data_IF_953460427809
#
_entry.id   IF_953460427809
#
_cell.length_a   1.000
_cell.length_b   1.000
_cell.length_c   1.000
_cell.angle_alpha   90.00
_cell.angle_beta   90.00
_cell.angle_gamma   90.00
#
_symmetry.space_group_name_H-M   'P 1'
#
loop_
_entity.id
_entity.type
_entity.pdbx_description
1 polymer ?
#
# COMPACT_ATOMS: atom_id res chain seq x y z
N UNK A 1 -13.48 -5.49 9.88
CA UNK A 1 -12.19 -5.18 10.07
C UNK A 1 -12.31 -4.61 8.05
N UNK A 2 -12.00 -3.44 7.98
CA UNK A 2 -12.40 -2.92 6.61
C UNK A 2 -10.99 -3.23 5.87
N UNK A 3 -10.56 -3.50 4.60
CA UNK A 3 -9.47 -3.47 3.32
C UNK A 3 -9.54 -2.98 2.29
N UNK A 4 -9.33 -1.68 2.00
CA UNK A 4 -8.77 -1.19 0.75
C UNK A 4 -7.47 -1.99 -0.27
N UNK A 5 -7.85 -2.71 -1.26
CA UNK A 5 -6.90 -3.12 -1.86
C UNK A 5 -6.74 -2.40 -3.40
N UNK A 6 -5.42 -1.89 -3.53
CA UNK A 6 -5.08 -0.90 -4.57
C UNK A 6 -4.47 -1.67 -5.82
N UNK A 7 -4.63 -2.45 -7.00
CA UNK A 7 -3.88 -2.84 -7.97
C UNK A 7 -3.21 -1.40 -8.49
N UNK A 8 -1.95 -1.66 -9.43
CA UNK A 8 -1.77 -0.89 -10.34
C UNK A 8 -0.95 -1.13 -11.25
N UNK A 9 -0.97 -0.27 -12.08
CA UNK A 9 0.24 -0.61 -13.65
C UNK A 9 1.71 0.41 -13.67
N UNK A 10 2.42 -0.20 -14.09
CA UNK A 10 3.81 0.80 -13.76
C UNK A 10 3.67 1.90 -14.42
N UNK A 11 4.09 3.27 -13.69
CA UNK A 11 4.13 4.68 -14.06
C UNK A 11 2.67 4.96 -13.77
N UNK A 12 1.61 4.04 -13.71
CA UNK A 12 0.07 4.86 -13.55
C UNK A 12 0.06 5.74 -12.11
N UNK A 13 1.34 6.13 -11.05
CA UNK A 13 0.93 6.91 -9.96
C UNK A 13 0.31 6.52 -8.82
N UNK A 14 -0.15 4.87 -8.83
CA UNK A 14 -1.10 4.12 -7.84
C UNK A 14 -0.46 3.86 -6.50
N UNK A 15 0.66 3.87 -6.17
CA UNK A 15 1.15 3.76 -5.22
C UNK A 15 0.93 5.26 -4.37
N UNK A 16 1.49 6.64 -5.04
CA UNK A 16 0.82 7.66 -3.92
C UNK A 16 -0.44 7.94 -3.79
N UNK A 17 -1.44 7.55 -5.02
CA UNK A 17 -2.76 7.55 -4.34
C UNK A 17 -2.88 6.90 -3.27
N UNK A 18 -2.79 5.36 -3.01
CA UNK A 18 -2.86 4.77 -1.65
C UNK A 18 -1.92 5.31 -0.93
N UNK A 19 -1.35 5.96 -0.93
CA UNK A 19 -0.34 6.70 0.46
C UNK A 19 -1.21 7.89 1.03
N UNK A 20 -1.85 8.15 0.04
CA UNK A 20 -2.64 9.86 0.14
C UNK A 20 -3.80 9.48 0.53
N UNK A 21 -4.50 8.26 0.19
CA UNK A 21 -5.94 7.51 0.75
C UNK A 21 -6.12 7.16 2.12
N UNK A 22 -4.90 6.57 2.44
CA UNK A 22 -4.33 5.87 4.02
C UNK A 22 -4.51 7.30 4.78
N UNK A 23 -3.53 7.79 4.46
CA UNK A 23 -3.88 9.18 5.23
C UNK A 23 -4.95 10.20 5.64
N UNK A 24 -5.26 10.23 3.86
CA UNK A 24 -7.17 10.80 4.81
C UNK A 24 -8.06 9.84 5.29
N UNK A 25 -7.91 9.02 5.18
CA UNK A 25 -8.99 7.82 5.87
C UNK A 25 -8.61 7.20 7.22
N UNK A 26 -7.10 7.79 7.87
CA UNK A 26 -6.51 7.31 8.67
C UNK A 26 -6.57 5.93 8.72
N UNK A 27 -6.66 5.49 7.81
CA UNK A 27 -5.84 3.92 7.58
C UNK A 27 -4.07 3.71 7.71
N UNK A 28 -3.88 2.23 8.03
CA UNK A 28 -2.46 1.82 7.67
C UNK A 28 -2.10 1.19 6.75
N UNK A 29 -1.10 2.05 6.01
CA UNK A 29 -0.81 1.91 4.61
C UNK A 29 0.40 0.71 4.27
N UNK A 30 0.25 -0.78 3.46
CA UNK A 30 1.11 -1.76 3.33
C UNK A 30 1.51 -1.40 1.79
N UNK A 31 2.69 -1.27 1.06
CA UNK A 31 2.66 -1.86 -0.25
C UNK A 31 3.48 -3.18 0.44
N UNK A 32 3.52 -3.51 -1.32
CA UNK A 32 4.40 -4.92 -1.30
C UNK A 32 5.90 -4.63 -1.06
N UNK A 33 6.48 -3.96 -1.16
CA UNK A 33 8.11 -4.01 -0.57
C UNK A 33 8.40 -4.03 0.56
N UNK A 34 7.24 -3.18 1.24
CA UNK A 34 7.32 -3.52 3.27
C UNK A 34 6.62 -4.87 3.26
N UNK A 35 6.01 -5.64 2.70
CA UNK A 35 5.36 -7.05 3.08
C UNK A 35 6.44 -8.05 2.45
N UNK A 36 7.03 -7.79 1.51
CA UNK A 36 8.29 -8.62 1.50
C UNK A 36 9.32 -8.34 1.96
N UNK A 37 9.89 -7.21 2.36
CA UNK A 37 11.07 -7.17 3.36
C UNK A 37 10.72 -7.81 4.33
N UNK A 38 9.45 -7.98 5.58
CA UNK A 38 8.85 -8.73 6.57
C UNK A 38 8.95 -9.74 5.93
N UNK A 39 8.36 -10.50 5.11
CA UNK A 39 8.34 -11.81 5.00
C UNK A 39 10.34 -12.47 4.67
N UNK A 40 10.67 -11.56 4.32
CA UNK A 40 11.74 -12.03 3.80
C UNK A 40 13.15 -12.00 5.27
N UNK A 41 12.43 -11.46 5.93
CA UNK A 41 13.74 -11.77 7.39
C UNK A 41 12.74 -12.39 8.46
N UNK A 42 13.51 -13.99 7.77
CA UNK A 42 12.47 -15.17 9.28
C UNK A 42 13.95 -15.13 10.24
#
# INVERSE_FOLDING_TARGET
MKIITISREFGSGGRELGKRLAHVLSYDYYDKEIITSIASNK
#
